data_IF_057360111400
#
_entry.id   IF_057360111400
#
_cell.length_a   1.000
_cell.length_b   1.000
_cell.length_c   1.000
_cell.angle_alpha   90.00
_cell.angle_beta   90.00
_cell.angle_gamma   90.00
#
_symmetry.space_group_name_H-M   'P 1'
#
loop_
_entity.id
_entity.type
_entity.pdbx_description
1 polymer ?
#
# COMPACT_ATOMS: atom_id res chain seq x y z
N UNK A 1 68.31 10.08 43.74
CA UNK A 1 67.88 9.32 43.09
C UNK A 1 66.59 8.97 43.85
N UNK A 2 65.27 9.76 43.66
CA UNK A 2 64.14 9.05 43.96
C UNK A 2 63.14 10.31 43.71
N UNK A 3 62.57 10.23 42.25
CA UNK A 3 61.26 10.89 41.67
C UNK A 3 60.97 10.53 40.38
N UNK A 4 60.94 9.35 40.18
CA UNK A 4 60.24 8.73 38.83
C UNK A 4 59.45 7.50 39.00
N UNK A 5 58.74 7.53 39.38
CA UNK A 5 57.62 6.21 39.71
C UNK A 5 55.92 6.57 40.41
N UNK A 6 55.33 7.91 40.17
CA UNK A 6 54.60 8.05 40.19
C UNK A 6 53.72 8.66 38.59
N UNK A 7 54.37 8.76 38.43
CA UNK A 7 53.82 9.90 36.21
C UNK A 7 52.91 8.40 35.77
N UNK A 8 53.18 6.84 35.30
CA UNK A 8 52.97 6.14 34.87
C UNK A 8 51.72 5.27 34.78
N UNK A 9 51.15 5.34 36.32
CA UNK A 9 50.63 5.09 36.60
C UNK A 9 49.21 5.18 36.42
N UNK A 10 48.76 6.54 36.26
CA UNK A 10 47.95 7.40 36.39
C UNK A 10 47.57 7.53 34.56
N UNK A 11 48.06 7.63 33.46
CA UNK A 11 48.21 7.46 32.02
C UNK A 11 47.31 6.10 31.90
N UNK A 12 47.60 5.36 32.34
CA UNK A 12 47.14 3.74 31.98
C UNK A 12 45.72 3.28 32.80
N UNK A 13 45.45 4.11 33.05
CA UNK A 13 44.43 4.34 34.07
C UNK A 13 42.86 5.19 33.45
N UNK A 14 43.61 5.90 32.41
CA UNK A 14 42.53 7.22 31.46
C UNK A 14 42.22 6.27 30.81
N UNK A 15 43.20 5.67 29.64
CA UNK A 15 43.53 5.03 28.60
C UNK A 15 42.23 3.85 28.96
N UNK A 16 42.00 3.15 29.66
CA UNK A 16 41.00 2.17 30.10
C UNK A 16 39.71 2.23 29.92
N UNK A 17 39.12 3.96 30.93
CA UNK A 17 38.22 4.59 30.85
C UNK A 17 37.58 4.95 29.52
N UNK A 18 38.34 5.64 28.50
CA UNK A 18 37.51 5.67 27.59
C UNK A 18 37.52 4.77 26.61
N UNK A 19 37.95 3.83 26.59
CA UNK A 19 37.66 2.36 25.62
C UNK A 19 36.38 1.60 26.38
N UNK A 20 35.75 1.67 27.32
CA UNK A 20 34.65 1.22 27.64
C UNK A 20 33.37 2.17 27.36
N UNK A 21 33.97 3.27 27.46
CA UNK A 21 32.69 4.40 26.92
C UNK A 21 32.78 4.22 25.67
N UNK A 22 33.51 4.26 24.97
CA UNK A 22 33.45 4.24 23.08
C UNK A 22 32.98 2.87 23.08
N UNK A 23 32.64 2.03 23.82
CA UNK A 23 32.36 0.39 23.56
C UNK A 23 30.72 0.46 24.49
N UNK A 24 30.45 1.27 24.97
CA UNK A 24 28.58 1.86 25.54
C UNK A 24 28.04 2.58 24.66
N UNK A 25 28.78 3.22 23.50
CA UNK A 25 28.05 4.33 22.43
C UNK A 25 28.22 3.31 21.06
N UNK A 26 27.81 1.98 21.24
CA UNK A 26 27.45 0.94 20.03
C UNK A 26 26.15 1.13 20.18
N UNK A 27 25.45 2.03 19.12
CA UNK A 27 24.25 1.16 18.15
C UNK A 27 22.81 1.49 18.71
N UNK A 28 21.95 2.85 18.62
CA UNK A 28 20.93 2.39 18.27
C UNK A 28 20.29 2.77 16.50
N UNK A 29 21.39 2.92 16.07
CA UNK A 29 21.24 3.35 14.32
C UNK A 29 21.87 2.18 13.66
N UNK A 30 21.63 0.79 14.23
CA UNK A 30 21.43 0.39 12.79
C UNK A 30 20.09 0.50 12.25
N UNK A 31 20.62 1.05 10.87
CA UNK A 31 20.15 1.25 9.59
C UNK A 31 19.53 0.10 9.22
N UNK A 32 17.78 0.37 9.21
CA UNK A 32 17.45 -1.17 8.50
C UNK A 32 17.60 -1.03 7.14
N UNK A 33 18.23 -2.31 6.49
CA UNK A 33 18.76 -3.22 5.48
C UNK A 33 17.50 -3.75 4.88
N UNK A 34 17.19 -3.12 3.80
CA UNK A 34 16.05 -3.56 3.14
C UNK A 34 16.34 -4.89 2.32
N UNK A 35 15.33 -5.60 2.34
CA UNK A 35 15.28 -7.00 2.03
C UNK A 35 14.10 -7.61 1.13
N UNK A 36 14.04 -8.90 0.55
CA UNK A 36 12.98 -9.19 -0.17
C UNK A 36 12.30 -10.04 0.54
N UNK A 37 10.87 -9.84 0.38
CA UNK A 37 9.90 -10.67 0.70
C UNK A 37 8.89 -10.84 0.24
N UNK A 38 8.33 -12.27 0.55
CA UNK A 38 7.23 -12.95 0.01
C UNK A 38 6.29 -12.20 0.33
N UNK A 39 5.40 -11.58 -0.04
CA UNK A 39 4.00 -10.95 0.37
C UNK A 39 2.84 -12.23 0.44
N UNK A 40 2.83 -12.66 -0.67
CA UNK A 40 2.07 -14.01 -0.65
C UNK A 40 2.71 -14.97 -1.42
N UNK A 41 2.39 -16.09 -1.26
CA UNK A 41 2.68 -17.33 -1.91
C UNK A 41 1.78 -17.72 -3.46
N UNK A 42 2.41 -18.40 -4.28
CA UNK A 42 1.85 -18.85 -5.23
C UNK A 42 0.84 -20.06 -4.91
N UNK A 43 -0.67 -19.73 -4.81
CA UNK A 43 -1.51 -20.54 -4.40
C UNK A 43 -2.92 -20.28 -5.04
N UNK A 44 -3.35 -21.17 -5.82
CA UNK A 44 -4.58 -21.49 -6.57
C UNK A 44 -5.70 -20.98 -5.27
N UNK A 45 -6.15 -19.60 -5.08
CA UNK A 45 -7.08 -19.35 -4.13
C UNK A 45 -7.54 -17.51 -4.78
N UNK A 46 -8.06 -17.47 -4.02
CA UNK A 46 -8.52 -15.72 -3.30
C UNK A 46 -7.30 -15.05 -2.81
N UNK A 47 -7.33 -13.55 -3.67
CA UNK A 47 -5.95 -12.89 -2.57
C UNK A 47 -6.52 -12.76 -1.71
N UNK A 48 -6.01 -12.63 -0.48
CA UNK A 48 -6.27 -12.07 0.97
C UNK A 48 -7.40 -10.75 0.81
N UNK A 49 -7.97 -10.72 1.80
CA UNK A 49 -9.04 -9.56 1.60
C UNK A 49 -9.80 -8.46 0.02
N UNK A 50 -9.42 -10.25 -0.62
CA UNK A 50 -10.94 -10.14 -1.90
C UNK A 50 -11.98 -9.89 -1.25
N UNK A 51 -12.89 -8.58 -2.14
CA UNK A 51 -14.02 -8.04 -1.61
C UNK A 51 -14.57 -7.80 -3.01
N UNK A 52 -15.75 -7.76 -3.31
CA UNK A 52 -16.11 -6.99 -4.29
C UNK A 52 -17.74 -5.43 -3.85
N UNK A 53 -18.15 -4.71 -4.58
CA UNK A 53 -18.99 -3.89 -4.50
C UNK A 53 -20.33 -4.34 -4.88
N UNK A 54 -20.40 -5.83 -4.87
CA UNK A 54 -21.73 -6.66 -5.04
C UNK A 54 -21.62 -7.68 -3.83
N UNK A 55 -20.96 -7.99 -2.85
CA UNK A 55 -20.99 -8.81 -1.70
C UNK A 55 -21.89 -7.87 -0.73
N UNK A 56 -22.50 -8.79 -0.18
CA UNK A 56 -23.41 -8.71 0.78
C UNK A 56 -22.71 -8.04 1.82
N UNK A 57 -23.62 -7.08 2.66
CA UNK A 57 -22.98 -6.66 4.04
C UNK A 57 -22.62 -7.58 4.84
N UNK A 58 -21.33 -7.41 5.47
CA UNK A 58 -21.32 -8.18 6.71
C UNK A 58 -21.93 -7.78 7.85
N UNK A 59 -22.30 -8.41 9.16
CA UNK A 59 -22.65 -8.04 10.03
C UNK A 59 -22.61 -7.54 11.20
N UNK A 60 -23.28 -6.26 10.82
CA UNK A 60 -23.00 -5.00 11.07
C UNK A 60 -24.83 -3.95 12.35
N UNK A 61 -24.61 -2.49 12.68
CA UNK A 61 -25.72 -2.44 13.12
C UNK A 61 -26.85 -2.67 12.82
N UNK A 62 -27.97 -2.28 13.60
CA UNK A 62 -29.36 -2.61 13.55
C UNK A 62 -29.84 -1.60 12.15
N UNK A 63 -29.16 -0.46 11.72
CA UNK A 63 -29.15 0.62 11.02
C UNK A 63 -28.28 0.49 9.39
N UNK A 64 -28.37 -0.21 8.43
CA UNK A 64 -27.25 -0.79 7.59
C UNK A 64 -27.23 0.93 6.48
N UNK A 65 -26.36 1.48 5.89
CA UNK A 65 -26.31 2.20 4.89
C UNK A 65 -26.90 1.78 3.17
N UNK A 66 -27.26 2.95 2.94
CA UNK A 66 -28.10 2.63 1.66
C UNK A 66 -26.72 1.77 0.91
N UNK A 67 -27.35 0.61 -0.49
CA UNK A 67 -26.71 0.11 -1.09
C UNK A 67 -26.99 0.83 -2.68
N UNK A 68 -27.88 1.83 -2.75
CA UNK A 68 -27.67 2.86 -4.26
C UNK A 68 -26.92 3.72 -4.57
N UNK A 69 -26.46 2.72 -5.61
CA UNK A 69 -25.08 3.25 -6.58
C UNK A 69 -23.59 2.23 -6.20
N UNK A 70 -24.16 1.49 -5.21
CA UNK A 70 -22.65 0.41 -4.40
C UNK A 70 -22.31 -0.29 -5.74
N UNK A 71 -23.84 -1.24 -6.58
CA UNK A 71 -23.71 -2.64 -7.14
C UNK A 71 -22.62 -2.03 -8.68
N UNK A 72 -23.13 -0.40 -8.85
CA UNK A 72 -22.96 -0.16 -10.12
C UNK A 72 -21.73 0.88 -9.94
N UNK A 73 -20.73 0.60 -9.22
CA UNK A 73 -19.46 0.63 -9.07
C UNK A 73 -18.54 0.04 -9.67
N UNK A 74 -19.29 -1.54 -10.05
CA UNK A 74 -17.84 -2.32 -10.87
C UNK A 74 -16.51 -2.41 -10.56
N UNK A 75 -16.30 -2.34 -9.36
CA UNK A 75 -15.14 -2.63 -8.49
C UNK A 75 -14.93 -3.43 -7.13
N UNK A 76 -13.32 -3.89 -7.18
CA UNK A 76 -13.12 -4.73 -6.66
C UNK A 76 -11.86 -4.57 -5.69
N UNK A 77 -11.52 -5.19 -4.29
CA UNK A 77 -10.35 -4.93 -3.66
C UNK A 77 -9.89 -6.27 -3.24
N UNK A 78 -8.32 -5.89 -2.89
CA UNK A 78 -7.61 -7.69 -2.00
C UNK A 78 -6.19 -6.75 -1.92
N UNK A 79 -5.87 -7.84 -1.44
CA UNK A 79 -3.82 -7.81 -1.14
C UNK A 79 -3.44 -8.13 -1.89
N UNK A 80 -2.28 -7.35 -2.06
CA UNK A 80 -1.04 -8.10 -3.34
C UNK A 80 -1.74 -9.74 -3.48
N UNK A 81 -1.26 -9.91 -5.33
CA UNK A 81 -1.51 -11.30 -5.62
C UNK A 81 -0.70 -11.75 -6.05
N UNK A 82 -0.91 -13.33 -6.11
CA UNK A 82 0.21 -14.37 -6.73
C UNK A 82 -0.17 -14.24 -8.22
N UNK A 83 0.69 -14.91 -8.63
CA UNK A 83 0.03 -15.36 -9.98
C UNK A 83 -0.75 -16.16 -10.09
N UNK A 84 -1.48 -17.51 -9.28
CA UNK A 84 -2.21 -18.33 -9.69
C UNK A 84 -3.62 -17.46 -8.88
N UNK A 85 -3.28 -16.31 -8.03
CA UNK A 85 -4.57 -15.55 -7.20
C UNK A 85 -4.85 -14.55 -8.11
N UNK A 86 -4.40 -14.25 -8.94
CA UNK A 86 -4.54 -12.96 -9.98
C UNK A 86 -5.17 -13.68 -10.89
N UNK A 87 -5.06 -15.60 -11.29
CA UNK A 87 -5.86 -16.04 -12.49
C UNK A 87 -7.33 -16.46 -12.07
N UNK A 88 -7.30 -16.54 -10.71
CA UNK A 88 -8.74 -16.65 -9.85
C UNK A 88 -9.06 -15.76 -9.75
N UNK A 89 -8.68 -14.57 -9.80
CA UNK A 89 -9.54 -13.30 -9.61
C UNK A 89 -9.79 -13.02 -11.25
N UNK A 90 -9.06 -13.10 -11.73
CA UNK A 90 -10.05 -13.16 -13.24
C UNK A 90 -10.94 -13.85 -13.68
N UNK A 91 -11.06 -15.31 -13.01
CA UNK A 91 -11.95 -16.00 -13.48
C UNK A 91 -13.47 -15.50 -12.15
N UNK A 92 -13.17 -14.83 -11.28
CA UNK A 92 -14.56 -14.03 -10.58
C UNK A 92 -15.01 -12.91 -11.64
N UNK A 93 -13.95 -12.23 -11.75
CA UNK A 93 -14.20 -10.97 -12.77
C UNK A 93 -14.83 -11.49 -14.05
N UNK A 94 -14.36 -12.65 -14.62
CA UNK A 94 -15.35 -12.77 -16.18
C UNK A 94 -16.08 -12.80 -16.16
N UNK A 95 -16.43 -11.92 -17.30
CA UNK A 95 -17.65 -11.47 -18.11
C UNK A 95 -18.49 -10.24 -17.44
N UNK A 96 -17.49 -9.71 -16.28
CA UNK A 96 -17.96 -8.18 -16.21
C UNK A 96 -17.33 -6.70 -16.67
N UNK A 97 -16.27 -6.71 -17.87
CA UNK A 97 -15.84 -6.44 -18.78
C UNK A 97 -14.87 -6.28 -18.46
N UNK A 98 -13.87 -5.30 -19.16
CA UNK A 98 -13.13 -4.98 -19.06
C UNK A 98 -11.87 -4.84 -17.76
N UNK A 99 -10.98 -5.52 -16.84
CA UNK A 99 -10.36 -5.37 -16.05
C UNK A 99 -9.12 -4.44 -16.17
N UNK A 100 -9.37 -3.22 -15.18
CA UNK A 100 -7.90 -2.63 -14.76
C UNK A 100 -7.34 -3.00 -13.44
N UNK A 101 -6.09 -3.22 -13.44
CA UNK A 101 -5.57 -3.58 -11.95
C UNK A 101 -5.28 -1.75 -11.02
N UNK A 102 -5.58 -1.66 -10.44
CA UNK A 102 -4.94 -0.48 -9.88
C UNK A 102 -4.34 -0.45 -8.57
N UNK A 103 -3.37 -0.48 -8.78
CA UNK A 103 -2.35 -0.95 -8.23
C UNK A 103 -1.56 0.61 -6.92
N UNK A 104 -1.75 0.44 -5.83
CA UNK A 104 -1.91 1.79 -4.78
C UNK A 104 -0.07 2.04 -4.21
N UNK A 105 0.74 1.14 -4.25
CA UNK A 105 2.06 0.57 -3.32
C UNK A 105 3.32 1.74 -4.38
N UNK A 106 3.50 2.46 -3.51
CA UNK A 106 4.98 3.05 -3.72
C UNK A 106 6.20 2.41 -3.85
N UNK A 107 5.80 1.27 -2.45
CA UNK A 107 6.83 0.55 -2.31
C UNK A 107 7.42 0.13 -3.02
N UNK A 108 8.62 -0.70 -3.83
CA UNK A 108 8.89 -1.86 -5.05
C UNK A 108 9.03 -3.25 -4.42
N UNK A 109 7.81 -3.81 -5.72
CA UNK A 109 7.47 -4.81 -5.92
C UNK A 109 6.89 -5.43 -7.18
N UNK A 110 6.65 -7.07 -7.25
CA UNK A 110 6.46 -7.34 -7.96
C UNK A 110 6.26 -8.98 -8.34
N UNK A 111 6.47 -10.08 -9.11
CA UNK A 111 6.34 -11.46 -8.86
C UNK A 111 7.79 -12.09 -9.17
N UNK A 112 7.88 -12.72 -8.23
CA UNK A 112 9.30 -13.58 -8.74
C UNK A 112 8.84 -15.13 -8.58
N UNK A 113 8.56 -16.41 -9.33
CA UNK A 113 8.00 -17.05 -9.38
C UNK A 113 6.96 -17.44 -9.09
N UNK A 114 6.21 -16.03 -9.63
CA UNK A 114 4.46 -16.44 -9.61
C UNK A 114 4.59 -16.15 -8.17
N UNK A 115 5.33 -15.92 -7.01
CA UNK A 115 4.90 -14.90 -5.71
C UNK A 115 4.61 -14.16 -5.95
N UNK A 116 3.97 -13.08 -4.83
CA UNK A 116 3.92 -11.82 -5.25
C UNK A 116 4.77 -11.76 -3.90
N UNK A 117 5.74 -10.12 -4.15
CA UNK A 117 6.93 -10.22 -3.46
C UNK A 117 7.34 -8.55 -3.36
N UNK A 118 7.74 -8.13 -2.41
CA UNK A 118 8.46 -6.73 -1.97
C UNK A 118 9.97 -6.40 -1.87
N UNK A 119 10.56 -5.59 -2.29
CA UNK A 119 11.36 -5.27 -1.33
C UNK A 119 11.40 -4.36 0.05
N UNK A 120 11.15 -4.88 0.96
CA UNK A 120 10.79 -4.54 1.98
C UNK A 120 11.84 -3.58 2.51
N UNK A 121 11.43 -2.46 2.93
CA UNK A 121 12.12 -1.30 3.67
C UNK A 121 11.28 -1.33 4.97
N UNK A 122 11.47 -0.75 6.12
CA UNK A 122 10.68 -0.53 7.29
C UNK A 122 9.88 0.52 6.80
N UNK A 123 8.66 -0.09 7.33
CA UNK A 123 7.45 0.21 7.43
C UNK A 123 6.80 0.52 5.49
N UNK A 124 7.39 -0.13 5.11
CA UNK A 124 7.53 -0.15 3.54
C UNK A 124 7.56 1.28 2.86
N UNK A 125 8.83 1.65 3.56
CA UNK A 125 9.24 3.40 2.88
C UNK A 125 10.28 3.57 2.44
N UNK A 126 10.26 2.29 1.67
CA UNK A 126 12.13 1.87 0.83
C UNK A 126 11.95 3.29 -0.54
N UNK A 127 10.65 4.03 -0.74
CA UNK A 127 10.46 5.10 -1.63
C UNK A 127 10.03 6.34 -1.27
N UNK A 128 9.79 6.59 -0.09
CA UNK A 128 9.27 7.40 0.95
C UNK A 128 9.80 8.85 0.06
N UNK A 129 9.43 9.95 -0.15
CA UNK A 129 9.70 11.28 -0.97
C UNK A 129 10.51 10.93 -1.97
N UNK A 130 10.48 10.23 -3.41
CA UNK A 130 10.82 9.69 -4.53
C UNK A 130 9.66 9.64 -5.07
N UNK A 131 9.89 11.13 -6.56
CA UNK A 131 8.88 10.90 -7.38
C UNK A 131 8.22 9.25 -7.56
N UNK A 132 7.72 9.84 -8.72
CA UNK A 132 6.22 8.15 -8.86
C UNK A 132 7.10 7.55 -10.31
N UNK A 133 8.14 8.12 -11.00
CA UNK A 133 8.55 7.52 -12.50
C UNK A 133 10.34 7.26 -11.85
N UNK A 134 10.38 7.54 -11.08
CA UNK A 134 11.89 7.20 -9.97
C UNK A 134 11.88 5.74 -9.52
N UNK A 135 10.61 5.68 -8.32
CA UNK A 135 10.34 4.49 -7.98
C UNK A 135 10.19 3.71 -8.79
N UNK A 136 9.23 3.67 -9.83
CA UNK A 136 8.51 2.46 -11.03
C UNK A 136 9.83 2.29 -11.32
N UNK A 137 10.97 2.83 -11.80
CA UNK A 137 12.12 2.52 -12.55
C UNK A 137 13.32 1.91 -11.85
N UNK A 138 13.00 2.23 -10.81
CA UNK A 138 13.91 1.48 -9.64
C UNK A 138 13.57 -0.24 -9.31
N UNK A 139 12.13 -0.15 -9.28
CA UNK A 139 11.34 -1.40 -8.88
C UNK A 139 12.09 -2.17 -10.29
N UNK A 140 11.51 -1.80 -11.47
CA UNK A 140 11.74 -2.77 -12.57
C UNK A 140 13.44 -2.88 -12.81
N UNK A 141 14.27 -2.01 -12.28
CA UNK A 141 15.55 -2.29 -12.50
C UNK A 141 16.20 -3.76 -11.60
N UNK A 142 15.84 -3.24 -9.96
CA UNK A 142 15.26 -4.17 -9.30
C UNK A 142 15.42 -5.62 -9.40
N UNK A 143 13.83 -5.78 -10.00
CA UNK A 143 13.28 -7.33 -10.43
C UNK A 143 13.90 -7.59 -11.09
N UNK A 144 14.36 -7.06 -12.76
CA UNK A 144 14.55 -7.78 -13.48
C UNK A 144 16.31 -7.99 -13.40
N UNK A 145 17.09 -7.10 -12.07
CA UNK A 145 18.41 -7.45 -11.40
C UNK A 145 18.21 -9.25 -10.82
N UNK A 146 17.15 -8.94 -10.57
CA UNK A 146 17.08 -10.94 -9.82
C UNK A 146 17.21 -12.02 -10.16
N UNK A 147 16.71 -11.83 -11.45
CA UNK A 147 16.32 -12.91 -12.83
C UNK A 147 17.70 -13.71 -13.15
N UNK A 148 17.64 -15.34 -13.05
CA UNK A 148 18.70 -15.64 -12.78
C UNK A 148 19.86 -16.30 -12.03
N UNK A 149 19.27 -15.35 -10.80
CA UNK A 149 20.49 -15.27 -9.37
C UNK A 149 19.63 -16.01 -8.33
N UNK A 150 20.53 -16.61 -7.56
CA UNK A 150 19.63 -17.06 -6.11
C UNK A 150 19.54 -15.64 -5.01
N UNK A 151 18.56 -15.76 -4.50
CA UNK A 151 18.23 -14.66 -3.64
C UNK A 151 17.64 -15.56 -2.32
N UNK A 152 18.08 -14.45 -1.31
CA UNK A 152 17.71 -14.75 0.10
C UNK A 152 16.12 -13.67 0.64
N UNK A 153 15.37 -14.68 0.77
CA UNK A 153 13.48 -13.72 0.99
C UNK A 153 13.33 -14.16 2.09
N UNK A 154 12.80 -13.35 3.32
CA UNK A 154 11.91 -13.76 3.56
C UNK A 154 10.25 -13.82 3.41
N UNK A 155 9.66 -15.21 4.21
CA UNK A 155 8.28 -15.89 4.27
C UNK A 155 7.75 -14.82 5.12
N UNK A 156 7.03 -14.26 5.13
CA UNK A 156 5.92 -13.97 6.36
C UNK A 156 4.99 -15.28 7.09
N UNK A 157 5.18 -14.90 8.27
CA UNK A 157 4.35 -16.45 9.09
C UNK A 157 3.07 -15.64 9.40
N UNK A 158 2.36 -16.72 9.64
CA UNK A 158 1.01 -16.67 10.11
C UNK A 158 0.97 -16.16 11.33
N UNK A 159 -0.15 -15.63 11.86
CA UNK A 159 -0.13 -14.89 13.10
C UNK A 159 0.78 -15.18 14.26
N UNK A 160 0.60 -17.11 14.36
CA UNK A 160 1.41 -17.73 15.37
C UNK A 160 2.72 -18.38 15.10
N UNK A 161 2.84 -18.12 13.40
CA UNK A 161 4.46 -18.54 13.01
C UNK A 161 5.45 -17.59 12.67
N UNK A 162 6.32 -17.97 12.82
CA UNK A 162 7.95 -17.33 12.98
C UNK A 162 8.35 -17.19 11.67
N UNK A 163 8.72 -15.79 10.91
CA UNK A 163 8.90 -15.32 9.64
C UNK A 163 10.26 -16.73 9.20
N UNK A 164 10.08 -16.73 8.01
CA UNK A 164 10.77 -17.85 7.85
C UNK A 164 11.96 -17.50 7.10
N UNK A 165 13.00 -17.51 7.34
CA UNK A 165 14.09 -17.52 5.44
C UNK A 165 14.23 -18.37 4.39
N UNK A 166 13.86 -17.82 3.38
CA UNK A 166 14.25 -18.77 2.09
C UNK A 166 14.81 -18.21 1.20
N UNK A 167 15.79 -19.14 0.60
CA UNK A 167 16.42 -19.13 -0.57
C UNK A 167 15.77 -19.71 -2.12
N UNK A 168 15.23 -18.72 -2.34
CA UNK A 168 15.00 -18.83 -4.45
C UNK A 168 16.04 -18.72 -5.50
N UNK A 169 15.55 -19.64 -6.13
CA UNK A 169 16.61 -19.68 -7.57
C UNK A 169 15.64 -18.76 -8.07
N UNK A 170 15.76 -17.57 -8.93
CA UNK A 170 14.92 -16.57 -9.92
C UNK A 170 14.84 -17.26 -11.05
N UNK A 171 13.79 -18.20 -11.29
CA UNK A 171 13.78 -18.35 -12.96
C UNK A 171 12.93 -17.45 -13.89
N UNK A 172 12.11 -16.40 -12.96
CA UNK A 172 11.01 -15.27 -13.45
C UNK A 172 10.98 -14.42 -12.45
N UNK A 173 11.46 -13.28 -12.87
CA UNK A 173 11.03 -12.07 -12.16
C UNK A 173 10.52 -10.79 -12.96
N UNK A 174 9.29 -10.59 -12.82
CA UNK A 174 8.27 -9.63 -13.47
C UNK A 174 7.80 -8.53 -12.43
N UNK A 175 7.77 -7.14 -13.38
CA UNK A 175 7.03 -6.13 -12.64
C UNK A 175 5.71 -6.40 -12.83
N UNK A 176 4.69 -6.23 -11.89
CA UNK A 176 3.66 -6.05 -11.81
C UNK A 176 2.74 -6.01 -13.23
N UNK A 177 3.13 -4.74 -13.52
CA UNK A 177 2.99 -4.05 -14.54
C UNK A 177 2.60 -5.19 -16.14
N UNK A 178 3.82 -5.74 -16.10
CA UNK A 178 4.29 -6.99 -17.29
C UNK A 178 3.42 -7.88 -17.15
N UNK A 179 3.36 -8.54 -15.62
CA UNK A 179 2.50 -9.48 -15.66
C UNK A 179 0.71 -9.22 -15.38
N UNK A 180 0.44 -7.95 -15.31
CA UNK A 180 -0.96 -8.13 -15.51
C UNK A 180 -1.24 -7.78 -16.86
N UNK A 181 -0.62 -6.83 -17.49
CA UNK A 181 -0.47 -6.96 -19.56
C UNK A 181 -0.62 -8.14 -19.92
N UNK A 182 0.55 -8.94 -19.68
CA UNK A 182 0.79 -10.30 -20.20
C UNK A 182 -0.86 -11.18 -20.16
N UNK A 183 -1.43 -11.22 -18.87
CA UNK A 183 -2.90 -11.34 -18.81
C UNK A 183 -4.00 -10.76 -19.61
N UNK A 184 -3.51 -9.72 -20.43
CA UNK A 184 -4.88 -9.10 -21.06
C UNK A 184 -5.81 -8.29 -20.07
N UNK A 185 -5.40 -7.64 -19.33
CA UNK A 185 -5.89 -6.67 -17.56
C UNK A 185 -5.21 -5.29 -18.19
N UNK A 186 -5.42 -4.59 -17.74
CA UNK A 186 -5.11 -2.97 -17.60
C UNK A 186 -4.66 -2.59 -16.52
N UNK A 187 -3.28 -1.49 -16.20
CA UNK A 187 -3.03 -1.69 -15.35
C UNK A 187 -2.63 0.29 -15.00
N UNK A 188 -2.91 0.49 -14.13
CA UNK A 188 -2.55 1.66 -13.22
C UNK A 188 -1.71 1.54 -12.23
N UNK A 189 -0.77 2.51 -12.34
CA UNK A 189 -0.08 2.64 -11.10
C UNK A 189 -0.18 3.46 -10.12
N UNK A 190 -0.46 3.63 -9.19
CA UNK A 190 -0.76 5.02 -8.04
C UNK A 190 0.49 4.58 -6.75
N UNK A 191 1.54 5.59 -6.98
CA UNK A 191 2.35 5.37 -5.49
C UNK A 191 2.23 5.89 -4.66
N UNK A 192 1.18 5.53 -3.63
CA UNK A 192 0.60 6.25 -2.57
C UNK A 192 1.35 5.12 -1.61
N UNK A 193 2.12 6.13 -0.48
CA UNK A 193 2.74 5.37 0.50
C UNK A 193 2.06 4.96 1.37
N UNK A 194 2.49 3.17 1.89
CA UNK A 194 1.91 2.89 2.81
C UNK A 194 1.51 3.69 4.74
N UNK A 195 0.27 3.30 4.64
CA UNK A 195 0.34 4.17 5.97
C UNK A 195 -0.49 5.80 5.94
N UNK A 196 -0.47 6.29 5.22
CA UNK A 196 -0.34 7.53 4.67
C UNK A 196 -1.55 8.43 3.89
N UNK A 197 -2.13 9.30 4.05
CA UNK A 197 -2.89 10.21 3.07
C UNK A 197 -2.05 9.83 1.57
N UNK A 198 -3.05 9.54 0.60
CA UNK A 198 -2.62 10.14 -0.89
C UNK A 198 -1.64 11.14 -1.04
N UNK A 199 -0.99 11.18 -2.07
CA UNK A 199 -0.21 12.19 -2.19
C UNK A 199 -1.24 13.13 -3.50
N UNK A 200 -1.46 14.12 -3.61
CA UNK A 200 -1.67 15.30 -4.57
C UNK A 200 -1.83 14.36 -6.14
N UNK A 201 -0.36 13.85 -6.00
CA UNK A 201 -0.23 13.34 -7.61
C UNK A 201 -0.95 12.02 -8.12
N UNK A 202 -1.10 11.38 -6.66
CA UNK A 202 -1.44 9.95 -7.37
C UNK A 202 -3.07 10.34 -6.88
N UNK A 203 -3.69 10.93 -6.36
CA UNK A 203 -4.96 11.75 -6.18
C UNK A 203 -5.09 12.42 -7.90
N UNK A 204 -4.77 13.26 -8.34
CA UNK A 204 -4.60 13.97 -9.55
C UNK A 204 -4.78 12.75 -10.84
N UNK A 205 -3.52 11.91 -10.53
CA UNK A 205 -3.49 10.59 -12.06
C UNK A 205 -4.66 10.18 -11.93
N UNK A 206 -5.33 9.66 -10.63
CA UNK A 206 -6.61 8.89 -10.49
C UNK A 206 -8.12 9.68 -11.34
N UNK A 207 -7.55 10.91 -10.86
CA UNK A 207 -8.76 11.62 -11.37
C UNK A 207 -8.69 11.39 -12.80
N UNK A 208 -7.78 11.94 -13.61
CA UNK A 208 -6.87 11.95 -14.96
C UNK A 208 -8.00 10.72 -15.67
N UNK A 209 -7.42 9.46 -15.03
CA UNK A 209 -7.93 8.04 -15.46
C UNK A 209 -9.31 8.19 -15.30
N UNK A 210 -9.76 8.13 -14.40
CA UNK A 210 -11.45 8.21 -14.13
C UNK A 210 -12.04 8.95 -15.17
N UNK A 211 -11.62 10.04 -15.74
CA UNK A 211 -12.09 10.81 -16.55
C UNK A 211 -12.15 10.36 -18.10
N UNK A 212 -11.48 9.37 -18.20
CA UNK A 212 -10.97 9.05 -19.76
C UNK A 212 -11.30 7.30 -19.82
N UNK A 213 -11.25 6.76 -18.65
CA UNK A 213 -11.48 5.23 -18.53
C UNK A 213 -12.99 5.13 -19.17
N UNK A 214 -13.34 3.73 -20.00
CA UNK A 214 -14.47 3.46 -20.83
C UNK A 214 -15.39 3.15 -19.30
N UNK A 215 -16.67 3.50 -19.61
CA UNK A 215 -17.64 2.90 -18.45
C UNK A 215 -18.19 1.84 -18.13
N UNK A 216 -17.85 0.66 -18.94
CA UNK A 216 -18.03 -0.21 -18.13
C UNK A 216 -16.76 -1.35 -17.78
N UNK A 217 -15.90 -0.36 -17.31
CA UNK A 217 -14.37 -0.81 -16.83
C UNK A 217 -14.64 -1.46 -15.78
N UNK A 218 -14.35 -2.48 -14.93
CA UNK A 218 -13.91 -2.98 -13.44
C UNK A 218 -12.80 -2.87 -13.09
N UNK A 219 -12.61 -1.82 -11.99
CA UNK A 219 -11.31 -1.60 -11.49
C UNK A 219 -11.27 -2.72 -10.24
N UNK A 220 -10.08 -3.09 -10.25
CA UNK A 220 -9.58 -3.68 -8.98
C UNK A 220 -8.38 -2.94 -8.34
N UNK A 221 -8.86 -2.48 -7.20
CA UNK A 221 -7.69 -1.69 -6.42
C UNK A 221 -7.13 -2.66 -5.42
N UNK A 222 -6.16 -2.35 -5.22
CA UNK A 222 -4.96 -3.76 -4.48
C UNK A 222 -3.61 -2.49 -4.12
N UNK A 223 -3.38 -2.91 -2.86
CA UNK A 223 -2.21 -2.76 -1.90
C UNK A 223 -1.29 -3.84 -1.52
N UNK A 224 -0.25 -3.68 -0.82
CA UNK A 224 0.25 -4.82 0.33
C UNK A 224 -0.77 -5.90 1.08
N UNK A 225 -1.88 -5.13 1.98
CA UNK A 225 -2.17 -5.93 2.85
C UNK A 225 -4.23 -5.93 1.92
N UNK A 226 -4.21 -4.87 1.00
CA UNK A 226 -5.91 -4.81 0.82
C UNK A 226 -6.48 -4.10 1.76
N UNK A 227 -5.95 -3.08 2.70
CA UNK A 227 -6.87 -2.59 3.52
C UNK A 227 -6.83 -1.08 3.67
N UNK A 228 -5.99 -0.41 4.58
CA UNK A 228 -5.77 1.14 4.32
C UNK A 228 -5.98 1.67 3.03
N UNK A 229 -4.94 1.59 1.77
CA UNK A 229 -4.75 2.64 0.73
C UNK A 229 -6.03 1.91 -0.11
N UNK A 230 -6.20 0.71 -0.43
CA UNK A 230 -7.62 0.18 -1.15
C UNK A 230 -8.51 0.49 -0.68
N UNK A 231 -8.88 0.50 0.35
CA UNK A 231 -10.09 0.70 1.01
C UNK A 231 -10.20 2.75 0.54
N UNK A 232 -9.54 2.71 0.90
CA UNK A 232 -9.19 4.87 0.95
C UNK A 232 -9.84 5.12 -0.73
N UNK A 233 -9.47 4.34 -1.80
CA UNK A 233 -9.15 4.41 -3.17
C UNK A 233 -10.74 3.76 -3.43
N UNK A 234 -10.80 2.86 -3.09
CA UNK A 234 -12.80 2.45 -2.78
C UNK A 234 -13.63 3.19 -2.61
N UNK A 235 -13.29 4.14 -1.63
CA UNK A 235 -13.97 5.04 -0.98
C UNK A 235 -13.81 6.55 -1.89
N UNK A 236 -12.82 6.77 -2.65
CA UNK A 236 -12.96 7.68 -3.38
C UNK A 236 -13.57 7.67 -4.45
N UNK A 237 -13.34 6.81 -4.99
CA UNK A 237 -14.13 5.97 -6.17
C UNK A 237 -15.53 6.05 -6.28
N UNK A 238 -16.42 5.39 -4.62
CA UNK A 238 -17.63 5.73 -4.57
C UNK A 238 -18.16 7.27 -4.60
N UNK A 239 -17.52 8.09 -4.05
CA UNK A 239 -17.64 9.71 -4.06
C UNK A 239 -17.54 10.20 -4.89
N UNK A 240 -16.79 9.57 -6.05
CA UNK A 240 -16.73 10.18 -7.34
C UNK A 240 -18.20 9.98 -8.30
N UNK A 241 -18.72 8.60 -7.98
CA UNK A 241 -19.58 7.99 -8.35
C UNK A 241 -21.12 8.55 -7.91
N UNK A 242 -20.98 8.92 -6.10
CA UNK A 242 -22.50 8.64 -5.47
C UNK A 242 -22.49 9.92 -4.65
N UNK A 243 -21.61 10.78 -4.04
CA UNK A 243 -21.30 11.46 -3.25
C UNK A 243 -22.61 12.74 -3.11
N UNK A 244 -23.20 13.12 -4.88
CA UNK A 244 -24.08 14.27 -4.69
C UNK A 244 -25.47 13.48 -4.05
N UNK A 245 -25.37 12.18 -4.16
CA UNK A 245 -26.89 11.29 -3.85
C UNK A 245 -26.80 11.04 -2.21
N UNK A 246 -25.76 10.63 -1.71
CA UNK A 246 -25.46 8.96 -0.92
C UNK A 246 -24.27 10.24 0.74
N UNK A 247 -24.31 10.69 1.58
CA UNK A 247 -23.47 10.90 2.71
C UNK A 247 -22.47 10.60 3.04
N UNK A 248 -21.49 11.43 3.33
CA UNK A 248 -20.44 10.60 3.25
C UNK A 248 -19.81 9.39 4.53
N UNK A 249 -20.96 9.19 5.51
CA UNK A 249 -21.06 8.36 6.53
C UNK A 249 -21.01 6.90 6.01
N UNK A 250 -22.59 7.81 5.13
CA UNK A 250 -23.24 6.11 4.19
C UNK A 250 -22.14 5.82 3.26
N UNK A 251 -21.24 6.18 2.53
CA UNK A 251 -20.63 5.55 2.07
C UNK A 251 -18.93 4.99 2.46
N UNK A 252 -18.78 5.65 3.08
CA UNK A 252 -17.19 5.25 3.89
C UNK A 252 -17.83 3.95 5.17
N UNK A 253 -19.14 3.67 5.69
CA UNK A 253 -19.75 2.66 6.31
C UNK A 253 -20.06 1.85 5.50
N UNK A 254 -20.57 1.80 4.00
CA UNK A 254 -20.50 1.16 2.93
C UNK A 254 -19.94 0.20 2.69
N UNK A 255 -18.21 0.72 2.76
CA UNK A 255 -16.95 0.29 2.03
C UNK A 255 -16.63 -0.36 3.16
N UNK A 256 -17.03 -0.25 4.44
CA UNK A 256 -16.21 -0.71 5.51
C UNK A 256 -17.31 -2.28 5.52
N UNK A 257 -18.27 -2.29 5.28
CA UNK A 257 -19.26 -3.57 5.34
C UNK A 257 -18.67 -4.78 4.55
N UNK A 258 -18.33 -4.12 3.38
CA UNK A 258 -18.39 -5.08 2.36
C UNK A 258 -17.07 -5.41 2.68
N UNK A 259 -16.31 -5.38 3.44
CA UNK A 259 -15.04 -6.07 3.61
C UNK A 259 -13.88 -5.42 3.91
N UNK A 260 -13.75 -4.09 3.83
CA UNK A 260 -13.32 -2.90 3.81
C UNK A 260 -12.61 -2.73 5.19
N UNK A 261 -11.39 -2.16 5.04
CA UNK A 261 -10.85 -1.42 6.71
C UNK A 261 -12.18 -0.08 7.15
N UNK A 262 -12.14 0.13 8.79
CA UNK A 262 -12.69 0.81 9.16
C UNK A 262 -11.63 2.26 8.71
N UNK A 263 -11.89 3.33 7.87
CA UNK A 263 -11.05 4.44 8.04
C UNK A 263 -11.20 5.60 9.01
N UNK A 264 -12.98 5.04 9.92
CA UNK A 264 -12.40 6.49 10.88
C UNK A 264 -12.39 5.75 11.88
N UNK A 265 -11.99 4.58 12.49
CA UNK A 265 -11.24 4.25 13.62
C UNK A 265 -10.01 3.97 14.10
N UNK A 266 -9.50 4.59 14.73
CA UNK A 266 -8.40 4.80 15.46
C UNK A 266 -8.10 3.69 16.39
N UNK A 267 -7.62 2.45 16.01
CA UNK A 267 -7.65 1.15 16.66
C UNK A 267 -6.82 1.31 18.11
N UNK A 268 -5.86 1.88 18.14
CA UNK A 268 -4.56 1.99 19.15
C UNK A 268 -4.03 3.12 19.42
N UNK A 269 -4.43 3.96 20.10
CA UNK A 269 -4.22 5.92 20.38
C UNK A 269 -2.58 5.88 20.64
N UNK A 270 -2.02 4.90 21.09
CA UNK A 270 -0.55 4.68 21.48
C UNK A 270 0.27 4.24 20.24
N UNK A 271 -0.14 4.06 18.84
CA UNK A 271 0.42 3.58 17.75
C UNK A 271 1.11 4.66 16.98
N UNK A 272 2.32 4.45 16.67
CA UNK A 272 2.88 5.47 15.66
C UNK A 272 1.94 6.01 14.31
N UNK A 273 1.23 4.88 14.11
CA UNK A 273 0.07 5.22 12.70
C UNK A 273 -1.07 6.39 13.08
N UNK A 274 -1.39 6.50 14.39
CA UNK A 274 -2.21 7.62 14.84
C UNK A 274 -2.12 8.69 14.33
N UNK A 275 -1.49 9.75 14.12
CA UNK A 275 -1.20 10.97 13.38
C UNK A 275 -1.47 10.76 11.47
N UNK A 276 -1.22 9.95 11.57
CA UNK A 276 -1.28 9.39 9.51
C UNK A 276 -2.90 8.72 9.53
N UNK A 277 -3.25 7.93 10.25
CA UNK A 277 -4.57 7.50 10.73
C UNK A 277 -5.79 8.99 10.77
N UNK A 278 -5.45 9.92 11.78
CA UNK A 278 -6.45 11.34 11.31
C UNK A 278 -5.97 11.89 10.12
N UNK A 279 -5.12 12.27 9.80
CA UNK A 279 -4.52 12.65 8.51
C UNK A 279 -5.23 12.26 7.44
N UNK A 280 -5.50 10.95 7.20
CA UNK A 280 -6.30 9.74 6.31
C UNK A 280 -7.80 10.46 6.71
N UNK A 281 -8.07 10.52 8.06
CA UNK A 281 -9.40 11.05 7.89
C UNK A 281 -9.76 12.33 7.18
N UNK A 282 -8.82 13.19 7.89
CA UNK A 282 -8.83 14.37 7.46
C UNK A 282 -9.03 14.40 5.94
N UNK A 283 -8.43 13.70 5.39
CA UNK A 283 -8.03 13.33 3.31
C UNK A 283 -9.46 13.23 3.01
N UNK A 284 -10.42 11.87 3.06
CA UNK A 284 -11.23 11.43 3.05
C UNK A 284 -12.26 12.11 2.95
N UNK A 285 -12.95 13.41 4.17
CA UNK A 285 -13.25 13.97 4.31
C UNK A 285 -13.96 15.24 3.21
N UNK A 286 -12.21 15.68 3.16
CA UNK A 286 -12.25 17.20 2.20
C UNK A 286 -12.14 16.28 0.86
N UNK A 287 -11.96 15.08 0.32
CA UNK A 287 -12.01 14.61 -0.74
C UNK A 287 -13.39 14.77 -1.34
N UNK A 288 -14.18 14.15 0.02
CA UNK A 288 -15.94 14.57 -0.50
C UNK A 288 -16.27 15.33 -0.78
N UNK A 289 -16.01 16.81 0.17
CA UNK A 289 -16.66 17.75 -0.24
C UNK A 289 -15.62 18.80 -1.36
N UNK A 290 -14.41 18.39 -1.98
CA UNK A 290 -13.71 18.41 -3.17
C UNK A 290 -14.82 18.00 -4.86
N UNK A 291 -15.35 16.62 -4.53
CA UNK A 291 -16.12 16.26 -5.01
C UNK A 291 -17.72 16.85 -5.36
N UNK A 292 -18.16 17.08 -4.51
CA UNK A 292 -19.49 17.63 -4.21
C UNK A 292 -19.53 18.96 -4.63
N UNK A 293 -18.28 19.93 -4.11
CA UNK A 293 -18.68 21.47 -4.52
C UNK A 293 -17.75 20.93 -6.07
N UNK A 294 -17.38 20.18 -6.57
CA UNK A 294 -17.01 20.16 -8.21
C UNK A 294 -18.29 20.09 -8.98
N UNK A 295 -18.22 20.34 -10.16
CA UNK A 295 -18.86 20.14 -11.68
C UNK A 295 -18.49 18.16 -11.57
N UNK A 296 -19.75 17.69 -12.42
CA UNK A 296 -19.71 16.77 -12.96
C UNK A 296 -18.23 16.28 -13.47
N UNK A 297 -17.83 16.80 -14.36
CA UNK A 297 -16.52 16.87 -15.37
C UNK A 297 -15.56 16.93 -14.62
N UNK A 298 -15.80 17.21 -13.03
CA UNK A 298 -14.41 17.62 -12.21
C UNK A 298 -13.48 18.82 -13.19
N UNK A 299 -13.76 20.05 -13.20
CA UNK A 299 -12.96 20.97 -13.80
C UNK A 299 -11.37 21.09 -13.22
N UNK A 300 -11.76 21.13 -11.61
CA UNK A 300 -10.69 21.69 -10.99
C UNK A 300 -10.08 20.45 -10.25
N UNK A 301 -8.55 20.37 -10.96
CA UNK A 301 -7.57 19.48 -10.07
C UNK A 301 -8.13 19.21 -8.66
N UNK A 302 -7.73 18.01 -7.94
CA UNK A 302 -7.77 17.92 -6.40
C UNK A 302 -6.38 18.46 -6.04
N UNK A 303 -5.89 19.33 -6.25
CA UNK A 303 -4.06 19.50 -5.78
C UNK A 303 -4.55 20.87 -6.63
N UNK A 304 -5.63 21.88 -6.77
CA UNK A 304 -5.69 22.95 -7.06
C UNK A 304 -6.73 23.40 -5.53
N UNK A 305 -8.02 22.55 -5.85
CA UNK A 305 -8.67 22.84 -5.25
C UNK A 305 -8.24 22.63 -3.95
N UNK A 306 -7.42 21.94 -3.04
CA UNK A 306 -6.69 21.73 -1.95
C UNK A 306 -5.48 23.16 -1.12
N UNK A 307 -5.35 23.62 -2.81
CA UNK A 307 -4.59 25.05 -2.34
C UNK A 307 -5.31 25.91 -1.83
N UNK A 308 -7.23 26.49 -2.13
CA UNK A 308 -7.49 26.90 -1.62
C UNK A 308 -8.49 26.62 0.17
N UNK A 309 -8.33 25.08 -0.10
CA UNK A 309 -8.88 24.69 1.05
C UNK A 309 -8.02 23.48 1.88
N UNK A 310 -7.19 24.11 2.89
CA UNK A 310 -6.03 23.94 3.38
C UNK A 310 -6.76 22.96 4.74
N UNK A 311 -6.26 22.02 5.01
CA UNK A 311 -6.86 20.69 6.39
C UNK A 311 -6.66 21.44 7.64
#
# INVERSE_FOLDING_TARGET
MKRMTATVLVTFILLFVINFAALAAKNENTEFEPFWRIDTQNQDKLPRNFRTCEDAFLKGPDSLPSRKGLEELRMSGSAQFSELEFKELLKVLAGKGPVVVVDLRQESHGLINGHGVSWYAKRNWGNYGKPSAQSIQEEKNLLHSAKNQSITAVKLGDKHEQDQTVTLEVTSALTEEEFVKAHHAGYLRLTATDHIAPNDESVDEFLRFYKTMPKNTWLHFHCQAGEGRTTTFMVMYDMLRNAKHESFDAIVKRQYLIGGADLLEVKDSGSWKVSYVKERMAFIRNFYEYVKQNADDLPIPWSEWKKTHPN
#
